data_IF_195533214291
#
_entry.id   IF_195533214291
#
_cell.length_a   1.000
_cell.length_b   1.000
_cell.length_c   1.000
_cell.angle_alpha   90.00
_cell.angle_beta   90.00
_cell.angle_gamma   90.00
#
_symmetry.space_group_name_H-M   'P 1'
#
loop_
_entity.id
_entity.type
_entity.pdbx_description
1 polymer ?
#
# COMPACT_ATOMS: atom_id res chain seq x y z
N UNK A 1 -6.61 10.60 -12.02
CA UNK A 1 -8.36 9.86 -11.52
C UNK A 1 -8.93 11.00 -11.30
N UNK A 2 -10.68 10.41 -11.18
CA UNK A 2 -11.98 11.03 -10.81
C UNK A 2 -12.99 9.69 -9.86
N UNK A 3 -14.04 10.29 -9.27
CA UNK A 3 -14.45 9.90 -8.62
C UNK A 3 -15.55 9.27 -9.00
N UNK A 4 -15.87 7.94 -9.19
CA UNK A 4 -17.48 6.89 -9.74
C UNK A 4 -16.60 6.22 -10.51
N UNK A 5 -15.09 6.55 -11.28
CA UNK A 5 -14.48 5.97 -12.06
C UNK A 5 -14.26 4.53 -11.86
N UNK A 6 -13.97 3.10 -12.81
CA UNK A 6 -13.32 2.35 -12.18
C UNK A 6 -11.47 2.67 -12.85
N UNK A 7 -10.70 2.21 -11.62
CA UNK A 7 -9.29 2.49 -11.47
C UNK A 7 -8.90 1.35 -12.19
N UNK A 8 -7.49 1.92 -12.60
CA UNK A 8 -6.68 0.16 -13.32
C UNK A 8 -6.59 -0.44 -12.47
N UNK A 9 -5.75 -1.64 -13.20
CA UNK A 9 -5.56 -2.97 -12.59
C UNK A 9 -4.55 -2.61 -11.60
N UNK A 10 -4.27 -3.35 -10.63
CA UNK A 10 -2.99 -2.97 -9.73
C UNK A 10 -2.80 -4.87 -9.32
N UNK A 11 -2.07 -5.31 -9.36
CA UNK A 11 -1.18 -6.35 -9.22
C UNK A 11 0.38 -6.21 -8.71
N UNK A 12 0.81 -6.17 -7.53
CA UNK A 12 2.12 -6.20 -7.10
C UNK A 12 2.48 -7.08 -6.07
N UNK A 13 3.66 -7.67 -6.14
CA UNK A 13 4.57 -8.16 -5.04
C UNK A 13 4.33 -7.37 -3.74
N UNK A 14 3.93 -8.62 -2.42
CA UNK A 14 4.12 -8.00 -1.14
C UNK A 14 5.31 -8.79 -0.63
N UNK A 15 5.99 -7.50 0.60
CA UNK A 15 7.17 -8.15 0.84
C UNK A 15 7.44 -9.17 1.70
N UNK A 16 6.41 -10.18 1.95
CA UNK A 16 6.15 -10.99 2.38
C UNK A 16 6.17 -12.37 1.32
N UNK A 17 6.73 -11.99 -0.01
CA UNK A 17 6.61 -13.25 -0.97
C UNK A 17 5.62 -13.22 -1.69
N UNK A 18 4.35 -13.24 -1.09
CA UNK A 18 2.86 -12.65 -1.83
C UNK A 18 2.33 -12.07 -2.50
N UNK A 19 1.95 -12.39 -3.61
CA UNK A 19 0.75 -11.55 -4.63
C UNK A 19 -0.25 -11.21 -4.30
N UNK A 20 -0.56 -9.52 -4.45
CA UNK A 20 -1.48 -8.71 -4.30
C UNK A 20 -2.28 -8.36 -5.68
N UNK A 21 -4.16 -8.75 -5.32
CA UNK A 21 -4.84 -7.90 -6.74
C UNK A 21 -5.38 -7.49 -6.21
N UNK A 22 -5.93 -5.93 -6.38
CA UNK A 22 -6.60 -5.34 -6.25
C UNK A 22 -8.14 -5.65 -6.45
N UNK A 23 -8.23 -6.67 -7.62
CA UNK A 23 -9.48 -7.08 -7.85
C UNK A 23 -10.04 -8.10 -7.17
N UNK A 24 -9.06 -8.95 -6.23
CA UNK A 24 -9.03 -9.66 -5.37
C UNK A 24 -9.45 -9.73 -4.29
N UNK A 25 -9.65 -8.61 -3.72
CA UNK A 25 -9.64 -7.56 -2.46
C UNK A 25 -11.29 -8.28 -2.23
N UNK A 26 -12.07 -8.85 -1.15
CA UNK A 26 -13.19 -8.72 -0.42
C UNK A 26 -12.92 -8.26 0.69
N UNK A 27 -13.76 -6.92 0.00
CA UNK A 27 -13.57 -6.28 1.63
C UNK A 27 -14.92 -5.64 1.70
N UNK A 28 -15.87 -5.85 3.32
CA UNK A 28 -17.14 -5.49 3.42
C UNK A 28 -17.65 -3.61 3.08
N UNK A 29 -16.69 -2.82 3.04
CA UNK A 29 -16.64 -1.38 2.62
C UNK A 29 -15.80 -1.22 1.39
N UNK A 30 -14.57 -1.27 1.90
CA UNK A 30 -13.51 -0.19 0.68
C UNK A 30 -12.60 -0.80 0.68
N UNK A 31 -11.26 -1.01 -0.28
CA UNK A 31 -10.00 -1.19 0.15
C UNK A 31 -9.32 0.23 -0.24
N UNK A 32 -8.20 0.74 1.25
CA UNK A 32 -7.73 2.00 1.58
C UNK A 32 -6.10 1.58 0.88
N UNK A 33 -6.07 2.24 -0.36
CA UNK A 33 -4.93 2.37 -0.97
C UNK A 33 -3.47 3.40 -0.77
N UNK A 34 -2.41 3.27 0.14
CA UNK A 34 -1.62 4.12 0.64
C UNK A 34 -0.65 4.35 -0.41
N UNK A 35 -0.41 5.19 -1.44
CA UNK A 35 0.82 5.63 -2.22
C UNK A 35 1.77 6.47 -1.35
N UNK A 36 3.01 5.53 -0.93
CA UNK A 36 4.29 6.51 -0.32
C UNK A 36 5.63 6.44 -1.11
N UNK A 37 5.99 7.23 -0.68
CA UNK A 37 7.33 7.74 -1.67
C UNK A 37 8.74 6.61 -1.68
N UNK A 38 8.61 5.97 -0.67
CA UNK A 38 9.53 4.79 -0.15
C UNK A 38 10.26 4.88 1.48
N UNK A 39 11.55 3.86 1.20
CA UNK A 39 12.01 3.65 2.54
C UNK A 39 12.71 5.13 3.37
N UNK A 40 13.82 6.34 2.40
CA UNK A 40 14.06 7.25 2.86
C UNK A 40 13.15 8.26 3.07
N UNK A 41 12.15 8.58 2.92
CA UNK A 41 10.88 9.19 3.68
C UNK A 41 10.18 9.92 4.86
N UNK A 42 11.14 10.07 5.71
CA UNK A 42 10.75 9.85 7.12
C UNK A 42 9.11 10.34 7.41
N UNK A 43 8.97 11.22 6.50
CA UNK A 43 6.96 12.14 6.59
C UNK A 43 6.62 10.36 6.30
N UNK A 44 6.68 9.34 5.13
CA UNK A 44 6.26 8.52 4.84
C UNK A 44 6.02 7.61 6.19
N UNK A 45 7.14 7.43 7.02
CA UNK A 45 7.56 6.17 7.65
C UNK A 45 6.12 6.90 9.09
N UNK A 46 6.62 8.05 9.61
CA UNK A 46 5.53 8.22 10.18
C UNK A 46 4.31 8.54 9.96
N UNK A 47 3.80 8.44 9.13
CA UNK A 47 2.74 8.41 8.62
C UNK A 47 2.13 6.85 8.32
N UNK A 48 2.93 5.41 7.90
CA UNK A 48 2.57 4.58 8.43
C UNK A 48 2.46 3.86 9.40
N UNK A 49 3.73 4.47 10.40
CA UNK A 49 3.57 4.39 11.76
C UNK A 49 2.15 4.40 12.67
N UNK A 50 1.34 5.70 11.70
CA UNK A 50 0.54 5.85 12.84
C UNK A 50 -0.77 5.65 12.00
N UNK A 51 -0.80 5.25 10.63
CA UNK A 51 -2.08 4.29 10.30
C UNK A 51 -1.89 2.51 10.94
N UNK A 52 -0.77 2.24 11.07
CA UNK A 52 -0.32 1.06 11.38
C UNK A 52 -1.57 0.73 12.97
N UNK A 53 -1.37 1.61 13.73
CA UNK A 53 -2.13 2.01 15.27
C UNK A 53 -3.01 1.89 14.68
N UNK A 54 -3.82 1.81 13.95
CA UNK A 54 -5.49 2.03 13.49
C UNK A 54 -6.33 1.09 12.41
N UNK A 55 -4.88 0.01 11.87
CA UNK A 55 -5.31 -1.37 11.32
C UNK A 55 -6.78 -2.13 11.78
N UNK A 56 -6.49 -2.31 12.98
CA UNK A 56 -7.83 -2.97 13.66
C UNK A 56 -8.98 -1.87 13.85
N UNK A 57 -8.97 -0.93 13.86
CA UNK A 57 -10.53 -0.21 13.69
C UNK A 57 -10.41 -0.25 12.01
N UNK A 58 -10.05 0.09 11.38
CA UNK A 58 -10.07 -0.27 9.73
C UNK A 58 -10.62 -1.81 9.31
N UNK A 59 -9.82 -2.66 9.91
CA UNK A 59 -10.74 -4.28 9.66
C UNK A 59 -12.46 -4.52 10.19
N UNK A 60 -12.18 -3.77 11.36
CA UNK A 60 -13.49 -3.96 12.11
C UNK A 60 -14.63 -3.10 11.20
N UNK A 61 -14.55 -2.63 10.55
CA UNK A 61 -15.41 -1.80 9.74
C UNK A 61 -15.04 -2.05 8.13
N UNK A 62 -14.58 -3.47 8.05
CA UNK A 62 -14.72 -4.24 6.72
C UNK A 62 -13.88 -3.39 5.75
N UNK A 63 -12.55 -2.67 6.29
CA UNK A 63 -12.02 -2.07 5.29
C UNK A 63 -10.58 -2.65 4.99
N UNK A 64 -9.78 -3.14 3.84
CA UNK A 64 -9.26 -3.24 3.70
C UNK A 64 -7.67 -2.64 3.81
N UNK A 65 -6.60 -2.50 4.14
CA UNK A 65 -5.65 -1.61 3.95
C UNK A 65 -4.12 -1.73 3.47
N UNK A 66 -3.30 -1.24 2.73
CA UNK A 66 -2.27 -1.32 1.95
C UNK A 66 -1.06 -0.14 1.82
N UNK A 67 -0.22 -0.06 1.42
CA UNK A 67 1.04 0.40 1.84
C UNK A 67 1.49 0.31 -0.15
N UNK A 68 1.97 1.28 -0.69
CA UNK A 68 2.38 0.81 -2.65
C UNK A 68 3.61 2.00 -2.13
N UNK A 69 4.73 1.25 -2.79
CA UNK A 69 5.62 2.25 -2.93
C UNK A 69 6.41 1.81 -4.46
N UNK A 70 6.99 2.83 -5.17
CA UNK A 70 7.61 2.33 -6.23
C UNK A 70 9.29 1.47 -5.61
N UNK A 71 9.67 1.68 -4.58
CA UNK A 71 10.68 0.92 -4.35
C UNK A 71 10.81 -0.71 -4.96
N UNK A 72 12.23 -1.06 -5.19
CA UNK A 72 12.28 -2.30 -4.96
C UNK A 72 12.24 -3.14 -4.09
N UNK A 73 12.37 -4.48 -4.03
CA UNK A 73 12.04 -5.25 -2.78
C UNK A 73 13.19 -4.98 -2.16
N UNK A 74 14.12 -5.13 -2.33
CA UNK A 74 15.25 -4.29 -1.18
C UNK A 74 14.80 -3.65 -0.08
N UNK A 75 14.34 -2.81 -0.60
CA UNK A 75 13.65 -1.02 0.21
C UNK A 75 12.92 -1.54 1.08
N UNK A 76 11.68 -2.29 0.04
CA UNK A 76 10.37 -2.30 0.66
C UNK A 76 10.53 -3.34 2.18
N UNK A 77 11.26 -4.44 1.70
CA UNK A 77 11.49 -4.97 3.10
C UNK A 77 12.29 -4.56 4.17
N UNK A 78 13.17 -3.68 3.84
CA UNK A 78 13.77 -2.49 5.08
C UNK A 78 12.42 -1.66 5.43
N UNK A 79 11.54 -1.42 4.84
CA UNK A 79 10.32 -0.58 5.30
C UNK A 79 9.37 -1.29 6.19
N UNK A 80 9.01 -3.00 5.93
CA UNK A 80 8.68 -3.90 7.10
C UNK A 80 9.73 -4.11 8.05
N UNK A 81 10.85 -4.30 8.16
CA UNK A 81 11.84 -5.04 9.10
C UNK A 81 12.32 -3.42 9.90
N UNK A 82 11.91 -2.14 9.82
CA UNK A 82 12.77 -1.17 10.30
C UNK A 82 12.02 -0.20 10.97
N UNK A 83 10.51 0.02 10.54
CA UNK A 83 9.38 0.58 10.54
C UNK A 83 8.34 0.05 11.72
N UNK A 84 7.53 0.75 12.61
CA UNK A 84 6.71 -0.30 13.14
C UNK A 84 5.20 -0.38 12.94
N UNK A 85 5.05 -1.39 11.89
CA UNK A 85 3.95 -1.78 10.90
C UNK A 85 3.93 -2.94 10.28
N UNK A 86 3.99 -4.13 11.87
CA UNK A 86 3.81 -5.48 11.54
C UNK A 86 2.98 -5.82 10.92
N UNK A 87 1.79 -5.16 10.89
CA UNK A 87 0.43 -6.04 10.12
C UNK A 87 0.07 -5.33 9.16
N UNK A 88 0.88 -4.06 8.40
CA UNK A 88 -0.04 -3.46 7.23
C UNK A 88 1.12 -4.06 6.17
N UNK A 89 0.27 -4.41 5.59
CA UNK A 89 0.40 -4.87 3.67
C UNK A 89 1.63 -4.10 2.96
N UNK A 90 2.76 -4.61 2.49
CA UNK A 90 3.31 -3.62 2.20
C UNK A 90 3.80 -4.25 1.01
N UNK A 91 3.36 -3.83 -0.45
CA UNK A 91 3.39 -3.82 -1.60
C UNK A 91 4.49 -2.94 -2.30
N UNK A 92 5.32 -3.37 -3.28
CA UNK A 92 6.53 -2.83 -3.89
C UNK A 92 6.69 -3.14 -5.52
N UNK A 93 7.40 -2.02 -6.24
CA UNK A 93 7.18 -2.58 -7.59
C UNK A 93 6.82 -1.66 -8.18
N UNK A 94 5.96 -0.61 -7.88
CA UNK A 94 5.15 0.18 -8.65
C UNK A 94 5.59 0.65 -9.87
N UNK A 95 5.50 0.80 -11.20
CA UNK A 95 5.97 1.25 -12.34
C UNK A 95 5.84 2.78 -12.33
N UNK A 96 6.78 3.56 -12.61
CA UNK A 96 6.58 5.09 -12.85
C UNK A 96 5.11 5.40 -13.51
N UNK A 97 5.37 3.94 -14.82
CA UNK A 97 4.21 3.59 -16.00
C UNK A 97 2.87 4.26 -15.06
N UNK A 98 2.63 2.76 -14.05
CA UNK A 98 1.43 2.68 -13.47
C UNK A 98 1.28 3.68 -12.51
N UNK A 99 2.29 4.06 -11.47
CA UNK A 99 2.37 5.32 -10.79
C UNK A 99 1.24 6.69 -11.50
N UNK A 100 1.84 7.10 -13.03
CA UNK A 100 1.08 7.93 -13.58
C UNK A 100 -0.38 7.37 -14.28
N UNK A 101 -0.54 6.04 -14.31
CA UNK A 101 -2.10 5.80 -14.99
C UNK A 101 -2.79 5.85 -13.45
N UNK A 102 -2.55 5.75 -11.98
CA UNK A 102 -3.16 6.10 -10.78
C UNK A 102 -2.74 7.66 -10.96
N UNK A 103 -2.61 8.50 -11.58
CA UNK A 103 -2.73 10.04 -11.12
C UNK A 103 -1.62 10.56 -10.44
N UNK A 104 -0.52 9.92 -9.76
CA UNK A 104 0.89 10.53 -8.81
C UNK A 104 1.56 10.91 -9.80
N UNK A 105 2.04 11.72 -9.32
CA UNK A 105 3.15 12.99 -10.16
C UNK A 105 4.16 13.48 -8.73
#
# INVERSE_FOLDING_TARGET
MKPKKEVPELQLPLINDMQWRLYSQESDAFTLLVFYRGWHCPVCKKYLENLATKLEDFSKRGVHTIAISCDNEERAKKSGEEWNIPELPVAYGLSIEGAKEWGLY
#
